data_IF_855302483971
#
_entry.id   IF_855302483971
#
_cell.length_a   1.000
_cell.length_b   1.000
_cell.length_c   1.000
_cell.angle_alpha   90.00
_cell.angle_beta   90.00
_cell.angle_gamma   90.00
#
_symmetry.space_group_name_H-M   'P 1'
#
loop_
_entity.id
_entity.type
_entity.pdbx_description
1 polymer ?
#
# COMPACT_ATOMS: atom_id res chain seq x y z
N UNK A 1 -12.96 10.86 23.83
CA UNK A 1 -14.03 9.92 23.19
C UNK A 1 -15.03 10.72 22.62
N UNK A 2 -15.87 10.36 21.94
CA UNK A 2 -17.40 10.75 21.80
C UNK A 2 -18.24 9.35 21.64
N UNK A 3 -19.10 9.19 22.05
CA UNK A 3 -20.12 8.27 21.71
C UNK A 3 -21.93 9.15 21.32
N UNK A 4 -22.15 8.40 19.85
CA UNK A 4 -23.19 9.04 19.55
C UNK A 4 -24.20 7.95 19.44
N UNK A 5 -25.53 8.18 19.53
CA UNK A 5 -26.79 7.35 19.68
C UNK A 5 -27.25 7.48 18.25
N UNK A 6 -27.56 6.71 17.56
CA UNK A 6 -28.17 6.73 15.95
C UNK A 6 -29.21 6.90 16.06
N UNK A 7 -29.96 6.65 17.30
CA UNK A 7 -31.74 6.45 17.66
C UNK A 7 -32.50 5.10 17.07
N UNK A 8 -31.65 4.15 16.52
CA UNK A 8 -32.07 2.80 15.77
C UNK A 8 -31.50 2.16 16.94
N UNK A 9 -30.98 2.08 18.19
CA UNK A 9 -30.87 1.36 18.91
C UNK A 9 -29.10 0.68 18.92
N UNK A 10 -28.21 1.29 17.76
CA UNK A 10 -27.10 1.42 18.18
C UNK A 10 -26.53 2.67 18.50
N UNK A 11 -25.46 2.33 19.15
CA UNK A 11 -24.32 3.44 19.30
C UNK A 11 -23.20 3.44 18.61
N UNK A 12 -22.63 4.34 17.88
CA UNK A 12 -21.25 4.53 17.75
C UNK A 12 -20.03 5.07 18.20
N UNK A 13 -19.00 4.48 18.76
CA UNK A 13 -17.93 5.23 19.79
C UNK A 13 -16.61 5.78 18.92
N UNK A 14 -16.33 6.78 18.85
CA UNK A 14 -15.06 7.71 18.21
C UNK A 14 -14.43 7.43 19.42
N UNK A 15 -13.03 7.53 19.01
CA UNK A 15 -11.49 7.20 20.00
C UNK A 15 -10.87 7.78 19.01
N UNK A 16 -10.12 8.52 19.45
CA UNK A 16 -8.63 9.10 18.97
C UNK A 16 -7.39 8.98 19.77
N UNK A 17 -6.93 8.15 19.68
CA UNK A 17 -5.68 7.36 20.20
C UNK A 17 -4.58 8.23 19.62
N UNK A 18 -4.06 9.00 20.82
CA UNK A 18 -2.96 9.59 20.88
C UNK A 18 -1.13 8.87 20.55
N UNK A 19 -1.26 7.74 21.23
CA UNK A 19 -0.26 6.72 21.35
C UNK A 19 -0.64 5.47 20.06
N UNK A 20 0.76 5.12 19.83
CA UNK A 20 0.99 3.82 18.97
C UNK A 20 0.79 3.01 19.81
N UNK A 21 0.00 1.66 19.60
CA UNK A 21 0.32 0.50 20.64
C UNK A 21 -1.43 -0.59 20.50
N UNK A 22 -0.91 -0.83 21.46
CA UNK A 22 -2.65 -1.67 22.22
C UNK A 22 -3.16 -0.72 23.03
N UNK A 23 -4.29 -0.94 22.80
CA UNK A 23 -5.37 0.08 23.57
C UNK A 23 -6.59 -0.82 24.02
N UNK A 24 -7.16 -1.02 25.21
CA UNK A 24 -8.25 -1.62 25.91
C UNK A 24 -9.53 -0.61 25.57
N UNK A 25 -10.37 -1.29 24.92
CA UNK A 25 -11.88 -0.14 25.12
C UNK A 25 -12.86 -0.93 26.15
N UNK A 26 -12.92 -0.57 26.94
CA UNK A 26 -14.28 -0.73 28.23
C UNK A 26 -15.68 -0.23 27.75
N UNK A 27 -16.50 -1.50 27.16
CA UNK A 27 -17.78 -0.51 27.01
C UNK A 27 -18.57 -1.01 28.27
N UNK A 28 -19.13 -0.24 28.96
CA UNK A 28 -20.29 -1.21 30.37
C UNK A 28 -21.76 -0.58 30.09
N UNK A 29 -22.71 -1.28 30.16
CA UNK A 29 -23.91 -0.89 30.05
C UNK A 29 -24.39 -1.55 31.75
N UNK A 30 -25.05 -0.40 32.52
CA UNK A 30 -25.52 -0.45 34.02
C UNK A 30 -24.48 -0.35 34.61
N UNK A 31 -23.01 -0.32 34.68
CA UNK A 31 -22.02 -0.83 35.44
C UNK A 31 -21.93 -2.28 35.31
N UNK A 32 -22.01 -3.13 34.45
CA UNK A 32 -21.93 -4.52 33.12
C UNK A 32 -20.71 -4.36 32.34
N UNK A 33 -20.13 -4.96 32.21
CA UNK A 33 -19.54 -4.49 30.56
C UNK A 33 -20.65 -5.70 29.66
N UNK A 34 -20.42 -4.95 28.60
CA UNK A 34 -20.89 -5.92 27.25
C UNK A 34 -20.29 -6.74 26.60
N UNK A 35 -21.11 -7.47 26.00
CA UNK A 35 -20.37 -9.01 25.53
C UNK A 35 -19.35 -8.28 24.08
N UNK A 36 -18.14 -8.85 24.62
CA UNK A 36 -17.13 -8.87 23.67
C UNK A 36 -16.09 -7.48 24.72
N UNK A 37 -16.34 -7.16 25.77
CA UNK A 37 -15.54 -5.61 26.12
C UNK A 37 -14.62 -6.34 27.25
N UNK A 38 -13.36 -5.47 27.36
CA UNK A 38 -13.04 -4.74 27.03
C UNK A 38 -12.60 -5.67 25.33
N UNK A 39 -12.69 -4.47 24.56
CA UNK A 39 -12.24 -4.77 22.92
C UNK A 39 -10.90 -3.77 23.02
N UNK A 40 -9.85 -4.79 22.12
CA UNK A 40 -8.42 -4.60 22.08
C UNK A 40 -8.37 -3.69 20.14
N UNK A 41 -8.03 -2.60 20.66
CA UNK A 41 -7.98 -1.72 19.28
C UNK A 41 -6.40 -1.72 19.25
N UNK A 42 -5.46 -2.16 18.40
CA UNK A 42 -4.42 -1.93 17.74
C UNK A 42 -4.13 -0.57 16.77
N UNK A 43 -3.68 0.33 17.52
CA UNK A 43 -3.33 1.61 16.59
C UNK A 43 -1.79 1.42 16.06
N UNK A 44 -1.48 1.45 15.28
CA UNK A 44 -0.44 1.25 14.03
C UNK A 44 -0.07 2.78 14.29
N UNK A 45 1.50 3.22 13.59
CA UNK A 45 1.80 4.36 13.16
C UNK A 45 1.22 4.44 11.64
N UNK A 46 0.48 5.56 11.38
CA UNK A 46 0.47 6.41 9.98
C UNK A 46 1.41 5.70 9.35
N UNK A 47 0.77 5.13 7.91
CA UNK A 47 1.95 5.42 6.73
C UNK A 47 2.46 6.97 6.28
N UNK A 48 3.59 6.84 6.29
CA UNK A 48 4.42 7.33 5.82
C UNK A 48 5.00 7.71 4.73
N UNK A 49 4.55 8.22 3.49
CA UNK A 49 4.71 7.74 2.08
C UNK A 49 6.03 8.08 2.00
N UNK A 50 6.66 9.60 2.17
CA UNK A 50 7.75 9.91 2.62
C UNK A 50 9.29 8.91 2.32
N UNK A 51 8.67 8.12 2.87
CA UNK A 51 10.03 7.15 3.50
C UNK A 51 10.17 5.81 2.37
N UNK A 52 9.08 6.01 1.78
CA UNK A 52 9.34 5.15 0.46
C UNK A 52 10.47 5.86 -0.42
N UNK A 53 11.23 4.83 -1.01
CA UNK A 53 12.32 5.46 -2.00
C UNK A 53 12.06 3.90 -3.21
N UNK A 54 12.54 4.85 -4.25
CA UNK A 54 12.99 4.31 -5.86
C UNK A 54 14.10 4.73 -6.42
N UNK A 55 14.80 3.54 -6.65
CA UNK A 55 16.23 3.67 -7.14
C UNK A 55 16.20 2.53 -8.33
N UNK A 56 17.23 2.43 -9.32
CA UNK A 56 17.58 1.32 -10.43
C UNK A 56 17.49 2.10 -11.64
N UNK A 57 18.17 1.51 -12.35
CA UNK A 57 18.65 1.49 -13.93
C UNK A 57 17.21 1.49 -14.21
N UNK A 58 16.17 1.19 -14.38
CA UNK A 58 14.86 1.63 -14.70
C UNK A 58 14.55 2.87 -15.12
N UNK A 59 14.75 3.60 -14.19
CA UNK A 59 14.55 4.59 -13.72
C UNK A 59 15.36 6.07 -14.58
N UNK A 60 16.18 5.73 -15.32
CA UNK A 60 17.34 6.93 -15.81
C UNK A 60 16.36 6.82 -17.30
N UNK A 61 17.19 8.20 -17.62
CA UNK A 61 16.61 8.41 -18.78
C UNK A 61 17.58 8.10 -19.77
N UNK A 62 16.98 7.80 -20.69
CA UNK A 62 17.59 7.19 -22.02
C UNK A 62 17.03 5.79 -22.75
N UNK A 63 17.88 5.34 -23.74
CA UNK A 63 17.65 4.30 -24.18
C UNK A 63 18.79 3.48 -23.25
N UNK A 64 17.99 1.68 -22.64
CA UNK A 64 18.16 0.91 -21.69
C UNK A 64 19.11 -0.42 -22.99
N UNK A 65 20.29 -0.10 -22.51
CA UNK A 65 21.15 -0.98 -22.92
C UNK A 65 20.71 -2.25 -23.87
N UNK A 66 20.37 -3.12 -23.13
CA UNK A 66 19.78 -4.56 -22.68
C UNK A 66 18.14 -4.57 -23.23
N UNK A 67 17.58 -4.03 -23.71
CA UNK A 67 16.22 -3.67 -23.78
C UNK A 67 15.25 -4.18 -22.69
N UNK A 68 16.20 -4.03 -21.03
CA UNK A 68 15.65 -4.40 -19.76
C UNK A 68 15.89 -3.13 -18.91
N UNK A 69 14.94 -2.97 -17.78
CA UNK A 69 15.20 -1.80 -16.83
C UNK A 69 14.37 -2.38 -15.51
N UNK A 70 15.47 -2.51 -14.57
CA UNK A 70 15.21 -3.11 -13.30
C UNK A 70 14.90 -1.66 -11.93
N UNK A 71 14.13 -1.27 -11.37
CA UNK A 71 13.96 -0.64 -10.33
C UNK A 71 13.81 -1.50 -9.09
N UNK A 72 13.97 -1.15 -8.18
CA UNK A 72 13.52 -1.27 -6.85
C UNK A 72 13.06 -0.48 -5.95
N UNK A 73 11.57 -0.94 -5.48
CA UNK A 73 11.18 0.11 -4.46
C UNK A 73 10.82 -0.47 -2.90
N UNK A 74 11.60 0.18 -2.21
CA UNK A 74 12.07 0.36 -0.83
C UNK A 74 11.03 0.64 -0.19
N UNK A 75 9.86 0.00 0.84
CA UNK A 75 9.33 0.85 1.65
C UNK A 75 8.97 0.86 3.12
N UNK A 76 10.32 0.43 3.39
CA UNK A 76 10.89 0.08 4.83
C UNK A 76 10.86 1.40 5.86
N UNK A 77 10.06 1.24 7.06
CA UNK A 77 9.90 2.44 7.67
C UNK A 77 8.06 3.28 7.41
N UNK A 78 7.66 3.17 6.32
CA UNK A 78 6.60 4.03 5.47
C UNK A 78 5.34 3.20 5.94
N UNK A 79 5.37 1.95 7.07
CA UNK A 79 4.53 1.72 7.78
C UNK A 79 3.29 0.76 7.04
N UNK A 80 1.83 0.89 7.66
CA UNK A 80 1.06 -0.03 6.48
C UNK A 80 0.58 0.49 5.50
N UNK A 81 0.44 0.22 4.59
CA UNK A 81 -0.04 0.94 3.09
C UNK A 81 -0.13 -0.04 1.79
N UNK A 82 -1.21 0.26 1.15
CA UNK A 82 -0.75 -0.33 -0.15
C UNK A 82 0.00 0.08 -1.42
N UNK A 83 1.07 -0.19 -2.00
CA UNK A 83 1.36 0.40 -2.78
C UNK A 83 1.21 -0.10 -4.35
N UNK A 84 1.04 1.11 -4.96
CA UNK A 84 0.26 1.02 -6.42
C UNK A 84 1.33 1.60 -7.47
N UNK A 85 1.96 1.04 -8.15
CA UNK A 85 2.95 1.32 -9.44
C UNK A 85 2.00 1.54 -11.04
N UNK A 86 2.08 2.54 -11.90
CA UNK A 86 1.58 2.35 -12.95
C UNK A 86 2.57 2.75 -13.93
N UNK A 87 3.00 2.05 -14.97
CA UNK A 87 3.92 2.20 -15.95
C UNK A 87 3.46 2.78 -17.01
N UNK A 88 3.86 3.63 -17.78
CA UNK A 88 3.01 3.69 -18.89
C UNK A 88 4.26 4.22 -20.55
N UNK A 89 3.85 3.51 -21.22
CA UNK A 89 4.72 2.99 -22.49
C UNK A 89 3.59 3.50 -23.21
N UNK A 90 4.53 2.72 -24.76
CA UNK A 90 3.93 3.15 -26.35
C UNK A 90 3.09 1.69 -26.53
N UNK A 91 2.10 1.54 -26.96
CA UNK A 91 0.89 0.54 -27.31
C UNK A 91 1.48 -0.28 -28.18
N UNK A 92 1.75 -1.63 -27.52
CA UNK A 92 1.65 -3.05 -28.32
C UNK A 92 3.46 -3.74 -27.70
N UNK A 93 3.94 -2.94 -27.13
CA UNK A 93 5.20 -4.16 -26.97
C UNK A 93 5.48 -3.69 -25.60
N UNK A 94 4.73 -3.41 -24.55
CA UNK A 94 5.89 -3.24 -23.15
C UNK A 94 4.88 -4.18 -22.09
N UNK A 95 6.17 -5.03 -21.90
CA UNK A 95 5.71 -5.85 -20.81
C UNK A 95 5.90 -5.59 -19.45
N UNK A 96 5.82 -6.16 -18.23
CA UNK A 96 6.13 -5.84 -17.00
C UNK A 96 6.24 -6.97 -15.89
N UNK A 97 6.93 -7.26 -15.07
CA UNK A 97 6.80 -8.74 -14.05
C UNK A 97 7.22 -7.87 -12.61
N UNK A 98 6.47 -7.92 -12.31
CA UNK A 98 6.52 -7.71 -10.24
C UNK A 98 7.55 -9.06 -9.73
N UNK A 99 8.48 -8.98 -9.37
CA UNK A 99 9.43 -10.00 -8.58
C UNK A 99 9.36 -9.86 -7.33
N UNK A 100 8.69 -10.31 -6.67
CA UNK A 100 8.95 -10.03 -4.99
C UNK A 100 8.48 -10.68 -3.67
N UNK A 101 9.28 -11.68 -3.25
CA UNK A 101 8.57 -12.30 -1.97
C UNK A 101 9.18 -11.57 -0.77
N UNK A 102 9.98 -10.41 -0.87
CA UNK A 102 9.76 -9.69 0.68
C UNK A 102 10.46 -8.11 0.23
N UNK A 103 11.57 -8.08 -0.94
CA UNK A 103 11.67 -6.90 -1.27
C UNK A 103 10.94 -6.84 -2.49
N UNK A 104 10.42 -5.12 -2.78
CA UNK A 104 8.73 -5.24 -3.70
C UNK A 104 10.24 -4.71 -5.10
N UNK A 105 11.11 -5.55 -5.88
CA UNK A 105 11.77 -5.29 -6.78
C UNK A 105 10.44 -5.45 -8.06
N UNK A 106 10.66 -4.02 -9.46
CA UNK A 106 9.93 -4.73 -10.20
C UNK A 106 10.47 -4.51 -11.78
N UNK A 107 10.72 -5.09 -12.12
CA UNK A 107 11.62 -6.02 -13.35
C UNK A 107 10.92 -5.14 -14.89
N UNK A 108 11.29 -4.55 -15.02
CA UNK A 108 10.59 -3.97 -16.82
C UNK A 108 11.62 -4.51 -17.48
N UNK A 109 10.73 -5.64 -18.46
CA UNK A 109 11.13 -5.95 -19.74
C UNK A 109 10.61 -5.71 -20.93
N UNK A 110 11.28 -5.31 -22.19
CA UNK A 110 10.50 -4.85 -22.93
C UNK A 110 10.93 -5.33 -24.37
N UNK A 111 9.84 -5.61 -25.08
CA UNK A 111 10.15 -6.51 -26.38
C UNK A 111 9.81 -5.56 -27.39
N UNK A 112 11.01 -5.82 -27.98
CA UNK A 112 11.04 -4.26 -29.12
C UNK A 112 11.36 -5.70 -30.58
N UNK A 113 10.40 -6.86 -30.48
CA UNK A 113 9.96 -7.22 -31.49
C UNK A 113 9.26 -6.46 -32.12
N UNK A 114 9.33 -5.69 -33.70
CA UNK A 114 8.44 -4.79 -34.31
C UNK A 114 7.49 -5.51 -34.84
N UNK A 115 6.18 -4.99 -34.10
CA UNK A 115 4.75 -5.32 -34.74
C UNK A 115 5.04 -4.91 -36.25
N UNK A 116 5.08 -6.80 -37.25
CA UNK A 116 5.57 -6.47 -38.26
C UNK A 116 3.88 -5.65 -39.07
N UNK A 117 4.90 -4.78 -39.41
CA UNK A 117 4.03 -3.69 -40.43
C UNK A 117 3.11 -4.85 -41.43
N UNK A 118 1.87 -4.77 -41.55
CA UNK A 118 1.57 -5.74 -42.77
C UNK A 118 1.92 -5.35 -43.78
N UNK A 119 2.96 -6.93 -44.83
CA UNK A 119 3.07 -6.83 -45.81
C UNK A 119 2.10 -6.19 -46.82
N UNK A 120 2.73 -5.78 -47.82
CA UNK A 120 2.01 -4.61 -48.75
C UNK A 120 2.02 -5.82 -49.51
#
# INVERSE_FOLDING_TARGET
CTVFDNKDSTYQVQIYPTEVGNHLVYVEWGGRPVHGSPFLVRVGQPPDPSKVRVYGPGLENGLLRSFKGEFLVETKGAGPGTLKIRIHGPRGAFRWKCTGTHLRSVLLEYDTTPLKQGAI
#
